data_IF_352978285717
#
_entry.id   IF_352978285717
#
_cell.length_a   1.000
_cell.length_b   1.000
_cell.length_c   1.000
_cell.angle_alpha   90.00
_cell.angle_beta   90.00
_cell.angle_gamma   90.00
#
_symmetry.space_group_name_H-M   'P 1'
#
loop_
_entity.id
_entity.type
_entity.pdbx_description
1 polymer ?
#
# COMPACT_ATOMS: atom_id res chain seq x y z
N UNK A 1 -14.83 33.34 6.60
CA UNK A 1 -13.91 32.45 7.10
C UNK A 1 -13.75 31.38 5.96
N UNK A 2 -12.39 30.92 5.20
CA UNK A 2 -12.31 30.39 3.92
C UNK A 2 -11.83 28.92 4.68
N UNK A 3 -12.52 28.14 4.45
CA UNK A 3 -11.82 26.95 4.44
C UNK A 3 -10.60 26.33 3.31
N UNK A 4 -9.79 26.19 3.79
CA UNK A 4 -8.32 25.67 2.98
C UNK A 4 -9.28 24.38 1.87
N UNK A 5 -9.14 24.54 0.74
CA UNK A 5 -9.89 23.53 -0.18
C UNK A 5 -8.34 22.50 0.27
N UNK A 6 -8.76 21.33 0.93
CA UNK A 6 -7.69 19.89 0.58
C UNK A 6 -8.24 19.53 -0.98
N UNK A 7 -7.40 19.64 -1.53
CA UNK A 7 -7.16 19.26 -2.93
C UNK A 7 -7.02 17.74 -2.88
N UNK A 8 -8.26 17.38 -3.21
CA UNK A 8 -8.32 16.13 -3.56
C UNK A 8 -7.49 15.76 -4.58
N UNK A 9 -6.13 15.56 -4.48
CA UNK A 9 -5.75 14.79 -5.48
C UNK A 9 -5.79 13.51 -5.53
N UNK A 10 -6.21 12.37 -6.59
CA UNK A 10 -7.04 11.30 -6.29
C UNK A 10 -5.49 10.39 -6.46
N UNK A 11 -5.81 9.95 -4.78
CA UNK A 11 -4.96 9.38 -3.94
C UNK A 11 -5.24 7.80 -4.59
N UNK A 12 -4.17 7.18 -4.80
CA UNK A 12 -4.08 5.72 -5.07
C UNK A 12 -4.38 5.36 -4.24
N UNK A 13 -5.75 4.15 -4.20
CA UNK A 13 -6.63 3.97 -2.50
C UNK A 13 -6.01 2.61 -2.60
N UNK A 14 -5.18 1.97 -1.89
CA UNK A 14 -5.14 0.93 -1.77
C UNK A 14 -6.07 0.06 -0.78
N UNK A 15 -6.12 -1.51 -0.77
CA UNK A 15 -7.49 -2.11 -0.77
C UNK A 15 -6.96 -2.55 0.62
N UNK A 16 -7.86 -2.20 1.75
CA UNK A 16 -7.63 -2.52 2.69
C UNK A 16 -8.82 -3.82 3.39
N UNK A 17 -9.44 -3.78 2.61
CA UNK A 17 -10.98 -4.92 2.65
C UNK A 17 -11.11 -5.64 0.98
N UNK A 18 -11.15 -6.77 1.72
CA UNK A 18 -12.08 -8.03 0.37
C UNK A 18 -13.01 -7.17 -0.65
N UNK A 19 -13.69 -6.24 -0.14
CA UNK A 19 -14.93 -5.69 -1.44
C UNK A 19 -13.92 -5.01 -2.16
N UNK A 20 -12.94 -3.89 -1.42
CA UNK A 20 -12.32 -3.69 -2.51
C UNK A 20 -11.42 -3.91 -3.30
N UNK A 21 -10.97 -5.14 -3.31
CA UNK A 21 -10.36 -6.30 -4.56
C UNK A 21 -11.42 -6.34 -5.53
N UNK A 22 -10.66 -5.89 -7.31
CA UNK A 22 -11.54 -6.17 -8.02
C UNK A 22 -12.08 -8.28 -7.85
N UNK A 23 -13.07 -8.45 -8.70
CA UNK A 23 -13.65 -9.55 -8.48
C UNK A 23 -12.48 -11.27 -9.54
N UNK A 24 -11.13 -10.44 -10.39
CA UNK A 24 -10.48 -11.08 -11.01
C UNK A 24 -9.09 -11.36 -10.29
N UNK A 25 -8.92 -10.35 -8.88
CA UNK A 25 -8.21 -9.98 -7.96
C UNK A 25 -8.28 -11.05 -7.16
N UNK A 26 -9.43 -11.22 -6.84
CA UNK A 26 -10.03 -11.89 -5.30
C UNK A 26 -9.16 -13.25 -5.28
N UNK A 27 -8.67 -14.16 -6.72
CA UNK A 27 -8.28 -15.61 -6.32
C UNK A 27 -6.71 -15.33 -6.73
N UNK A 28 -6.00 -15.26 -5.54
CA UNK A 28 -4.68 -15.10 -5.28
C UNK A 28 -4.23 -16.32 -6.24
N UNK A 29 -2.59 -16.61 -7.05
CA UNK A 29 -2.60 -17.13 -8.02
C UNK A 29 -2.06 -17.95 -6.89
N UNK A 30 -1.91 -19.40 -7.09
CA UNK A 30 -1.46 -20.10 -6.15
C UNK A 30 0.09 -20.62 -6.25
N UNK A 31 0.67 -20.28 -5.03
CA UNK A 31 2.00 -19.96 -5.00
C UNK A 31 2.85 -21.10 -5.39
N UNK A 32 3.77 -21.41 -6.52
CA UNK A 32 4.62 -21.61 -7.62
C UNK A 32 5.19 -22.64 -6.28
N UNK A 33 5.12 -23.66 -6.06
CA UNK A 33 5.70 -24.87 -5.11
C UNK A 33 7.41 -24.40 -5.60
N UNK A 34 8.19 -24.46 -6.37
CA UNK A 34 9.27 -23.88 -5.65
C UNK A 34 9.35 -22.70 -5.22
N UNK A 35 9.23 -22.16 -4.82
CA UNK A 35 9.09 -20.41 -4.37
C UNK A 35 8.40 -20.44 -2.94
N UNK A 36 8.00 -21.69 -2.21
CA UNK A 36 7.72 -21.51 -0.82
C UNK A 36 7.76 -20.56 0.33
N UNK A 37 8.71 -19.86 0.21
CA UNK A 37 9.15 -19.07 0.76
C UNK A 37 8.47 -17.71 1.07
N UNK A 38 7.95 -17.23 -0.06
CA UNK A 38 7.88 -15.45 -0.56
C UNK A 38 5.63 -16.24 -1.57
N UNK A 39 4.90 -15.33 -0.36
CA UNK A 39 3.56 -15.30 -1.21
C UNK A 39 3.74 -14.77 -3.00
N UNK A 40 3.04 -15.48 -3.34
CA UNK A 40 3.11 -14.65 -5.29
C UNK A 40 2.43 -13.29 -4.76
N UNK A 41 1.82 -12.83 -4.38
CA UNK A 41 0.99 -11.58 -3.77
C UNK A 41 2.61 -10.21 -3.89
N UNK A 42 3.69 -10.63 -2.88
CA UNK A 42 4.89 -10.27 -2.72
C UNK A 42 5.90 -10.37 -3.81
N UNK A 43 5.85 -10.85 -4.89
CA UNK A 43 6.88 -11.09 -5.75
C UNK A 43 7.17 -9.43 -6.15
N UNK A 44 8.07 -8.66 -6.45
CA UNK A 44 8.36 -7.28 -7.04
C UNK A 44 8.69 -7.52 -8.59
N UNK A 45 7.92 -6.60 -8.73
CA UNK A 45 7.83 -5.83 -10.39
C UNK A 45 8.31 -4.94 -10.12
N UNK A 46 9.38 -4.18 -10.89
CA UNK A 46 9.98 -3.03 -11.12
C UNK A 46 9.05 -2.57 -12.53
N UNK A 47 8.24 -3.15 -13.49
CA UNK A 47 8.03 -2.49 -14.46
C UNK A 47 6.77 -1.70 -14.15
N UNK A 48 6.21 -2.22 -13.19
CA UNK A 48 4.92 -1.95 -12.45
C UNK A 48 4.78 -0.34 -12.07
N UNK A 49 3.41 0.58 -12.80
CA UNK A 49 3.66 1.68 -12.12
C UNK A 49 2.73 2.12 -10.52
N UNK A 50 2.95 2.99 -10.28
CA UNK A 50 2.38 2.91 -8.96
C UNK A 50 0.80 2.84 -8.66
N UNK A 51 0.28 3.03 -9.28
CA UNK A 51 -1.17 2.19 -9.19
C UNK A 51 -1.61 1.26 -9.41
N UNK A 52 -0.89 0.24 -10.26
CA UNK A 52 -0.44 -1.08 -10.37
C UNK A 52 -0.06 -1.80 -9.24
N UNK A 53 0.87 -1.06 -8.02
CA UNK A 53 1.58 -1.55 -7.46
C UNK A 53 0.70 -1.19 -5.96
N UNK A 54 -0.12 -0.04 -6.10
CA UNK A 54 -1.02 0.18 -4.73
C UNK A 54 -2.12 -1.02 -4.84
N UNK A 55 -2.27 -1.85 -5.84
CA UNK A 55 -3.56 -2.60 -6.20
C UNK A 55 -3.28 -4.03 -5.68
N UNK A 56 -2.08 -4.16 -5.17
CA UNK A 56 -0.92 -5.37 -5.09
C UNK A 56 -1.11 -5.74 -3.68
N UNK A 57 -1.75 -7.02 -3.64
CA UNK A 57 -2.25 -7.60 -2.09
C UNK A 57 -1.24 -9.48 -2.29
N UNK A 58 -0.69 -9.21 -0.84
CA UNK A 58 0.13 -9.95 -0.61
C UNK A 58 -0.47 -11.11 -0.24
N UNK A 59 -1.52 -11.02 1.00
CA UNK A 59 -2.51 -12.21 1.32
C UNK A 59 -3.80 -11.79 1.29
N UNK A 60 -4.85 -12.79 0.61
CA UNK A 60 -5.82 -12.76 0.47
C UNK A 60 -6.68 -13.61 0.72
N UNK A 61 -6.52 -14.25 2.09
CA UNK A 61 -7.19 -15.49 2.65
C UNK A 61 -7.76 -15.50 3.66
N UNK A 62 -9.09 -16.55 3.74
CA UNK A 62 -9.61 -16.56 5.16
C UNK A 62 -9.22 -16.97 6.55
N UNK A 63 -9.10 -16.52 7.69
CA UNK A 63 -8.57 -16.58 9.13
C UNK A 63 -9.54 -18.35 9.19
N UNK A 64 -9.14 -19.05 10.57
CA UNK A 64 -9.65 -19.63 11.16
C UNK A 64 -11.65 -19.61 11.63
N UNK A 65 -11.43 -18.30 11.72
CA UNK A 65 -13.13 -17.93 11.90
C UNK A 65 -13.60 -17.78 10.43
N UNK A 66 -13.36 -17.98 9.49
CA UNK A 66 -13.63 -17.58 8.12
C UNK A 66 -13.83 -15.95 7.73
N UNK A 67 -13.13 -15.33 8.49
CA UNK A 67 -12.78 -13.58 7.89
C UNK A 67 -12.10 -13.69 7.54
N UNK A 68 -12.24 -12.98 6.40
CA UNK A 68 -11.20 -12.86 5.19
C UNK A 68 -10.07 -11.13 5.33
N UNK A 69 -8.85 -11.84 5.71
CA UNK A 69 -8.19 -10.81 6.02
C UNK A 69 -7.52 -10.50 4.32
N UNK A 70 -7.60 -9.11 4.42
CA UNK A 70 -6.30 -8.46 3.00
C UNK A 70 -5.19 -7.73 3.43
N UNK A 71 -3.96 -7.71 3.08
CA UNK A 71 -3.03 -7.17 2.89
C UNK A 71 -2.08 -6.64 1.88
N UNK A 72 -1.96 -5.53 1.80
CA UNK A 72 -1.61 -4.92 0.80
C UNK A 72 0.12 -5.00 0.82
N UNK A 73 0.19 -5.51 -0.26
CA UNK A 73 2.17 -6.01 -0.84
C UNK A 73 2.81 -4.32 -0.72
N UNK A 74 2.29 -3.07 -1.75
CA UNK A 74 3.11 -1.76 -1.20
C UNK A 74 2.23 -0.57 -0.02
N UNK A 75 2.80 0.20 0.32
CA UNK A 75 2.35 1.37 0.71
C UNK A 75 2.63 2.52 0.10
N UNK A 76 1.11 3.13 -0.36
CA UNK A 76 1.24 4.49 -1.42
C UNK A 76 2.06 5.77 -0.58
N UNK A 77 2.76 6.34 -1.10
CA UNK A 77 3.29 7.52 0.37
C UNK A 77 3.29 8.97 -1.04
N UNK A 78 2.70 9.82 -0.32
CA UNK A 78 3.10 10.90 -0.89
C UNK A 78 4.52 11.52 -0.28
N UNK A 79 5.36 12.30 -1.30
CA UNK A 79 6.87 12.89 -0.89
C UNK A 79 6.79 14.68 -0.55
N UNK A 80 7.33 14.84 -0.18
CA UNK A 80 7.28 16.33 -0.13
C UNK A 80 7.46 17.10 -1.71
N UNK A 81 7.81 16.68 -2.54
CA UNK A 81 7.47 17.30 -3.79
C UNK A 81 6.58 16.95 -4.57
N UNK A 82 5.40 16.73 -3.83
CA UNK A 82 4.01 16.03 -4.37
C UNK A 82 4.14 14.76 -5.30
N UNK A 83 4.96 14.29 -5.61
CA UNK A 83 5.32 13.12 -6.11
C UNK A 83 4.67 11.62 -5.56
N UNK A 84 4.02 10.60 -5.81
CA UNK A 84 3.96 9.51 -5.31
C UNK A 84 4.69 8.68 -5.40
N UNK A 85 5.17 7.52 -4.61
CA UNK A 85 6.21 6.32 -4.29
C UNK A 85 5.44 5.52 -3.82
N UNK A 86 5.03 4.05 -4.66
CA UNK A 86 4.75 3.03 -3.84
C UNK A 86 6.17 2.32 -3.33
N UNK A 87 5.85 2.23 -1.58
CA UNK A 87 6.91 1.18 -1.05
C UNK A 87 6.79 -0.15 -0.72
N UNK A 88 7.55 -1.11 -1.23
CA UNK A 88 7.28 -2.38 -0.54
C UNK A 88 6.93 -2.92 1.13
N UNK A 89 6.50 -3.07 1.74
CA UNK A 89 6.29 -3.30 2.97
C UNK A 89 7.58 -4.01 3.83
N UNK A 90 7.77 -5.30 3.23
CA UNK A 90 9.26 -5.68 3.56
C UNK A 90 10.67 -5.62 2.95
N UNK A 91 10.80 -4.86 1.78
CA UNK A 91 11.70 -4.65 0.93
C UNK A 91 12.17 -2.88 1.12
N UNK A 92 11.21 -2.24 1.78
CA UNK A 92 12.20 -1.15 1.90
C UNK A 92 11.59 -0.57 3.35
N UNK A 93 11.47 -1.53 4.12
CA UNK A 93 11.12 -0.72 5.55
C UNK A 93 11.57 -0.06 6.08
N UNK A 94 13.28 0.42 5.84
CA UNK A 94 14.03 1.50 6.66
C UNK A 94 13.58 2.38 5.49
N UNK A 95 13.25 2.62 4.07
CA UNK A 95 12.54 3.78 3.70
C UNK A 95 10.60 4.36 4.57
N UNK A 96 10.19 3.19 4.46
CA UNK A 96 8.92 3.46 5.29
C UNK A 96 9.64 3.99 6.33
N UNK A 97 10.21 3.60 7.26
CA UNK A 97 10.82 4.23 8.69
C UNK A 97 10.93 5.47 8.49
N UNK A 98 11.91 5.64 7.25
CA UNK A 98 12.49 7.23 6.97
C UNK A 98 11.15 8.33 6.65
N UNK A 99 10.10 7.34 5.73
CA UNK A 99 9.27 8.58 5.49
C UNK A 99 8.30 8.93 6.43
N UNK A 100 8.27 7.66 7.54
CA UNK A 100 7.14 7.80 8.75
C UNK A 100 7.73 8.94 9.45
N UNK A 101 9.21 9.31 9.66
CA UNK A 101 9.88 10.13 10.42
C UNK A 101 9.96 11.76 10.24
N UNK A 102 9.90 11.39 8.69
CA UNK A 102 9.80 13.03 8.13
C UNK A 102 8.40 13.71 7.94
N UNK A 103 7.63 12.50 7.78
CA UNK A 103 5.76 12.69 7.99
C UNK A 103 5.42 13.39 9.62
N UNK A 104 6.28 13.60 10.44
CA UNK A 104 5.69 14.08 11.49
C UNK A 104 4.33 15.26 11.70
N UNK A 105 3.69 15.29 12.23
CA UNK A 105 2.78 16.27 12.23
C UNK A 105 2.85 17.24 13.52
N UNK A 106 2.96 18.26 13.59
CA UNK A 106 2.50 19.44 14.69
C UNK A 106 1.15 18.78 15.03
N UNK A 107 1.23 19.98 16.33
CA UNK A 107 -0.25 20.03 17.34
C UNK A 107 -1.41 20.24 16.47
N UNK A 108 -1.47 20.78 15.54
CA UNK A 108 -2.86 20.93 14.53
C UNK A 108 -2.83 19.85 13.66
N UNK A 109 -1.89 18.75 13.70
CA UNK A 109 -2.07 17.45 12.59
C UNK A 109 -1.92 17.84 11.10
N UNK A 110 -0.82 18.85 11.18
CA UNK A 110 -0.12 19.44 10.15
C UNK A 110 0.98 18.71 9.51
N UNK A 111 0.96 17.95 8.33
CA UNK A 111 2.51 17.14 7.94
C UNK A 111 3.81 18.65 7.69
N UNK A 112 4.71 18.20 9.14
CA UNK A 112 5.93 18.83 9.18
C UNK A 112 7.27 18.30 8.65
N UNK A 113 7.61 18.82 7.49
CA UNK A 113 8.76 17.67 6.32
C UNK A 113 9.89 18.48 7.47
N UNK A 114 10.91 18.08 7.86
CA UNK A 114 11.92 18.00 8.62
C UNK A 114 13.50 18.10 7.24
#
# INVERSE_FOLDING_TARGET
>A
MSQPTDSKQDSVQQPLTPEQISPEKQTQPEADPADLAVNSGDVVNSEKTVEEKAQQVAVNASDITGDREVVPTYFVVDQPDGEQEALHHVKDAEKISDTIRQARVDEEGDRKWR
#
